data_IF_695749015631
#
_entry.id   IF_695749015631
#
_cell.length_a   1.000
_cell.length_b   1.000
_cell.length_c   1.000
_cell.angle_alpha   90.00
_cell.angle_beta   90.00
_cell.angle_gamma   90.00
#
_symmetry.space_group_name_H-M   'P 1'
#
loop_
_entity.id
_entity.type
_entity.pdbx_description
1 polymer ?
#
# COMPACT_ATOMS: atom_id res chain seq x y z
N UNK A 1 0.86 64.87 -31.97
CA UNK A 1 1.97 65.57 -32.31
C UNK A 1 2.50 64.71 -30.81
N UNK A 2 3.51 63.80 -31.09
CA UNK A 2 4.16 62.97 -31.14
C UNK A 2 4.46 61.49 -31.41
N UNK A 3 4.49 61.01 -31.68
CA UNK A 3 5.14 59.93 -32.67
C UNK A 3 6.36 59.11 -31.92
N UNK A 4 6.73 58.58 -31.44
CA UNK A 4 7.80 57.63 -31.44
C UNK A 4 7.71 55.87 -31.82
N UNK A 5 7.98 55.67 -32.83
CA UNK A 5 8.24 54.15 -33.26
C UNK A 5 8.99 53.07 -32.62
N UNK A 6 8.73 51.73 -32.43
CA UNK A 6 9.07 50.28 -32.75
C UNK A 6 10.61 50.72 -33.22
N UNK A 7 11.20 49.39 -32.29
CA UNK A 7 12.03 48.58 -32.55
C UNK A 7 12.32 47.15 -32.13
N UNK A 8 11.35 46.21 -32.76
CA UNK A 8 11.39 45.14 -32.69
C UNK A 8 12.97 44.71 -33.47
N UNK A 9 13.81 44.13 -33.03
CA UNK A 9 15.07 43.04 -33.91
C UNK A 9 15.79 42.06 -33.45
N UNK A 10 15.53 40.98 -33.27
CA UNK A 10 16.52 39.55 -33.70
C UNK A 10 17.76 39.62 -32.84
N UNK A 11 17.31 38.46 -31.62
CA UNK A 11 18.83 37.79 -31.11
C UNK A 11 17.69 36.45 -31.10
N UNK A 12 17.63 35.51 -31.53
CA UNK A 12 17.46 33.97 -31.79
C UNK A 12 18.36 33.66 -32.81
N UNK A 13 19.45 33.41 -32.85
CA UNK A 13 20.12 32.43 -33.81
C UNK A 13 21.68 32.54 -33.33
N UNK A 14 21.90 32.03 -32.52
CA UNK A 14 23.09 30.98 -32.04
C UNK A 14 23.07 30.24 -30.88
N UNK A 15 23.24 28.55 -31.09
CA UNK A 15 23.53 27.95 -30.23
C UNK A 15 23.15 26.36 -31.17
N UNK A 16 22.69 25.94 -32.17
CA UNK A 16 22.32 24.92 -32.22
C UNK A 16 24.22 24.91 -33.36
N UNK A 17 25.13 24.01 -33.07
CA UNK A 17 26.41 22.96 -33.73
C UNK A 17 27.49 23.14 -32.84
N UNK A 18 27.44 21.63 -31.70
CA UNK A 18 28.95 21.41 -32.02
C UNK A 18 28.22 20.14 -30.84
N UNK A 19 27.95 18.89 -30.91
CA UNK A 19 28.66 17.59 -30.15
C UNK A 19 27.94 16.44 -30.89
N UNK A 20 28.86 16.79 -32.82
CA UNK A 20 29.00 15.10 -32.97
C UNK A 20 30.35 14.75 -33.18
N UNK A 21 30.77 13.96 -32.65
CA UNK A 21 32.34 12.99 -33.15
C UNK A 21 32.91 12.43 -32.04
N UNK A 22 33.08 10.94 -32.25
CA UNK A 22 34.22 10.05 -31.58
C UNK A 22 33.87 9.67 -30.40
N UNK A 23 33.63 8.30 -30.18
CA UNK A 23 34.23 7.39 -30.31
C UNK A 23 33.94 6.07 -30.35
N UNK A 24 33.86 5.34 -31.12
CA UNK A 24 33.47 4.01 -31.24
C UNK A 24 34.24 3.07 -30.37
N UNK A 25 33.91 2.63 -28.84
CA UNK A 25 34.90 1.28 -28.29
C UNK A 25 34.20 0.68 -28.21
N UNK A 26 34.18 -0.61 -28.34
CA UNK A 26 33.75 -2.04 -28.52
C UNK A 26 34.15 -2.86 -26.99
N UNK A 27 33.61 -2.31 -25.93
CA UNK A 27 33.47 -3.44 -24.52
C UNK A 27 32.75 -4.64 -24.67
N UNK A 28 33.44 -5.89 -25.30
CA UNK A 28 32.86 -7.12 -24.89
C UNK A 28 31.72 -7.36 -23.35
N UNK A 29 30.97 -7.34 -22.70
CA UNK A 29 30.54 -7.39 -21.24
C UNK A 29 30.25 -8.89 -21.88
N UNK A 30 31.02 -10.00 -21.20
CA UNK A 30 29.96 -11.60 -21.15
C UNK A 30 29.30 -10.97 -20.46
N UNK A 31 28.11 -11.67 -20.60
CA UNK A 31 26.92 -11.91 -19.92
C UNK A 31 27.02 -13.32 -18.95
N UNK A 32 27.00 -12.94 -17.81
CA UNK A 32 26.77 -13.99 -16.58
C UNK A 32 25.46 -13.91 -16.96
N UNK A 33 24.93 -15.00 -17.19
CA UNK A 33 22.93 -15.27 -17.03
C UNK A 33 23.05 -15.95 -15.91
N UNK A 34 22.63 -15.08 -14.70
CA UNK A 34 21.77 -15.93 -13.64
C UNK A 34 20.97 -16.26 -13.85
N UNK A 35 21.08 -18.11 -13.98
CA UNK A 35 19.53 -18.32 -13.80
C UNK A 35 19.06 -18.27 -12.51
N UNK A 36 17.82 -17.66 -12.99
CA UNK A 36 16.36 -17.83 -11.68
C UNK A 36 15.99 -18.84 -11.33
N UNK A 37 16.83 -19.60 -9.88
CA UNK A 37 16.27 -20.53 -9.91
C UNK A 37 14.87 -20.55 -9.59
N UNK A 38 14.25 -22.19 -10.47
CA UNK A 38 12.65 -21.97 -10.26
C UNK A 38 12.18 -22.20 -8.21
N UNK A 39 11.62 -21.17 -8.07
CA UNK A 39 11.05 -21.50 -6.86
C UNK A 39 10.03 -22.41 -6.68
N UNK A 40 10.18 -23.97 -6.15
CA UNK A 40 9.76 -24.58 -5.92
C UNK A 40 8.42 -24.25 -4.66
N UNK A 41 7.20 -24.37 -5.40
CA UNK A 41 5.94 -23.66 -4.55
C UNK A 41 6.18 -24.95 -2.91
N UNK A 42 5.89 -24.33 -1.91
CA UNK A 42 5.84 -25.15 -0.99
C UNK A 42 4.68 -26.19 -0.63
N UNK A 43 4.73 -27.03 -0.44
CA UNK A 43 3.64 -28.37 -0.31
C UNK A 43 2.30 -27.67 0.72
N UNK A 44 1.16 -27.95 -0.29
CA UNK A 44 0.17 -27.13 0.38
C UNK A 44 -0.50 -27.92 1.51
N UNK A 45 0.23 -28.69 2.44
CA UNK A 45 -0.27 -29.72 3.20
C UNK A 45 -0.35 -29.74 4.56
N UNK A 46 0.82 -28.49 5.30
CA UNK A 46 0.76 -28.34 6.39
C UNK A 46 -0.40 -27.14 7.06
N UNK A 47 -0.82 -27.30 7.91
CA UNK A 47 -1.95 -26.55 8.95
C UNK A 47 -0.69 -25.30 9.37
N UNK A 48 -0.72 -24.77 8.88
CA UNK A 48 -0.41 -23.29 9.39
C UNK A 48 -0.87 -22.51 11.04
N UNK A 49 -0.29 -23.42 11.87
CA UNK A 49 -0.27 -22.83 13.24
C UNK A 49 -0.18 -21.57 13.50
N UNK A 50 -1.05 -20.86 14.54
CA UNK A 50 -1.51 -19.77 14.38
C UNK A 50 0.09 -19.03 14.69
N UNK A 51 0.18 -17.77 13.84
CA UNK A 51 1.41 -17.42 14.09
C UNK A 51 1.46 -16.78 15.73
N UNK A 52 2.27 -16.76 16.57
CA UNK A 52 2.68 -15.95 18.01
C UNK A 52 2.15 -14.68 17.57
N UNK A 53 0.90 -14.11 18.46
CA UNK A 53 0.42 -13.05 18.64
C UNK A 53 1.10 -12.12 19.30
N UNK A 54 1.61 -11.01 18.81
CA UNK A 54 1.49 -9.71 20.40
C UNK A 54 0.18 -9.69 20.83
N UNK A 55 0.66 -9.17 21.68
CA UNK A 55 -0.72 -9.21 23.41
C UNK A 55 -1.98 -7.96 22.72
N UNK A 56 -1.24 -7.19 22.00
CA UNK A 56 -1.77 -6.10 21.76
C UNK A 56 -2.48 -6.04 19.93
N UNK A 57 -2.51 -6.92 19.55
CA UNK A 57 -3.48 -7.59 18.16
C UNK A 57 -4.54 -8.60 18.67
N UNK A 58 -5.44 -8.03 18.21
CA UNK A 58 -6.96 -8.99 17.84
C UNK A 58 -6.80 -9.53 16.66
N UNK A 59 -7.34 -10.87 16.91
CA UNK A 59 -7.94 -11.55 14.82
C UNK A 59 -9.21 -12.25 15.11
N UNK A 60 -10.04 -11.96 14.27
CA UNK A 60 -11.34 -12.33 14.14
C UNK A 60 -11.29 -12.74 12.39
N UNK A 61 -12.01 -13.66 12.11
CA UNK A 61 -12.88 -14.07 11.35
C UNK A 61 -14.02 -13.66 11.25
N UNK A 62 -14.38 -12.48 10.05
CA UNK A 62 -16.09 -12.10 9.89
C UNK A 62 -16.49 -13.34 8.67
N UNK A 63 -17.57 -13.48 8.63
CA UNK A 63 -18.18 -14.04 7.48
C UNK A 63 -17.75 -15.14 6.77
N UNK A 64 -16.31 -15.76 7.51
CA UNK A 64 -15.90 -16.67 6.77
C UNK A 64 -14.45 -16.16 5.72
N UNK A 65 -14.34 -14.85 4.96
CA UNK A 65 -13.90 -14.59 4.34
C UNK A 65 -13.15 -13.26 4.36
N UNK A 66 -13.28 -12.30 5.72
CA UNK A 66 -12.91 -11.06 6.19
C UNK A 66 -11.72 -11.39 7.07
N UNK A 67 -10.63 -11.16 7.44
CA UNK A 67 -9.79 -10.94 8.37
C UNK A 67 -9.81 -9.78 8.92
N UNK A 68 -10.61 -10.18 10.61
CA UNK A 68 -10.61 -8.66 11.06
C UNK A 68 -8.86 -8.58 12.18
N UNK A 69 -8.21 -7.33 11.67
CA UNK A 69 -7.44 -6.84 12.37
C UNK A 69 -7.08 -6.12 13.40
N UNK A 70 -7.35 -6.14 14.49
CA UNK A 70 -7.92 -4.85 15.86
C UNK A 70 -6.35 -5.05 16.60
N UNK A 71 -5.68 -3.57 16.09
CA UNK A 71 -4.38 -3.05 16.72
C UNK A 71 -4.74 -2.16 18.40
N UNK A 72 -4.34 -2.49 19.52
CA UNK A 72 -4.51 -1.77 20.41
C UNK A 72 -3.21 -1.07 20.58
N UNK A 73 -3.09 -0.13 21.06
CA UNK A 73 -1.73 0.82 21.30
C UNK A 73 -1.88 1.20 22.53
N UNK A 74 -1.11 0.74 23.63
CA UNK A 74 -0.75 1.29 24.87
C UNK A 74 0.12 2.29 25.33
N UNK A 75 0.49 2.34 24.06
CA UNK A 75 1.73 3.41 24.80
C UNK A 75 1.70 4.65 23.00
N UNK A 76 2.31 5.55 23.15
CA UNK A 76 3.04 6.07 21.87
C UNK A 76 4.10 5.84 21.20
N UNK A 77 4.65 4.74 21.54
CA UNK A 77 6.14 3.98 20.89
C UNK A 77 5.38 2.74 19.66
N UNK A 78 5.92 2.58 19.13
CA UNK A 78 5.54 0.98 17.62
C UNK A 78 6.87 0.70 18.38
N UNK A 79 6.46 -1.01 19.19
CA UNK A 79 7.34 -2.09 19.09
C UNK A 79 7.70 -2.57 17.78
N UNK A 80 8.90 -3.11 17.06
CA UNK A 80 9.26 -4.34 16.37
C UNK A 80 8.36 -5.18 16.35
N UNK A 81 8.42 -6.01 17.54
CA UNK A 81 7.63 -7.04 17.56
C UNK A 81 6.32 -6.51 17.43
N UNK A 82 5.56 -5.74 17.42
CA UNK A 82 3.96 -5.43 16.91
C UNK A 82 3.91 -5.61 15.27
N UNK A 83 5.15 -5.07 14.86
CA UNK A 83 5.07 -4.96 12.96
C UNK A 83 5.26 -6.15 12.48
N UNK A 84 6.18 -6.79 13.40
CA UNK A 84 6.48 -8.01 12.86
C UNK A 84 4.60 -9.06 12.96
N UNK A 85 4.46 -9.16 14.15
CA UNK A 85 3.02 -9.63 14.33
C UNK A 85 2.00 -9.24 13.04
N UNK A 86 2.11 -8.27 12.78
CA UNK A 86 1.30 -7.45 11.74
C UNK A 86 1.75 -8.53 10.55
N UNK A 87 2.79 -8.28 10.01
CA UNK A 87 3.20 -8.38 8.85
C UNK A 87 3.17 -10.13 8.90
N UNK A 88 3.08 -10.77 9.78
CA UNK A 88 2.67 -12.01 9.48
C UNK A 88 1.43 -12.68 9.56
N UNK A 89 0.37 -11.62 9.89
CA UNK A 89 -0.80 -11.43 9.56
C UNK A 89 -1.43 -10.96 8.41
N UNK A 90 -0.65 -10.28 7.54
CA UNK A 90 -0.77 -10.02 6.10
C UNK A 90 -0.13 -11.28 5.26
N UNK A 91 0.73 -11.63 5.58
CA UNK A 91 1.26 -13.31 5.14
C UNK A 91 -0.05 -14.27 5.13
N UNK A 92 -0.22 -14.28 6.58
CA UNK A 92 -1.41 -15.28 6.57
C UNK A 92 -3.06 -15.09 5.39
N UNK A 93 -3.23 -13.56 5.59
CA UNK A 93 -4.26 -13.36 5.08
C UNK A 93 -4.11 -13.35 3.37
N UNK A 94 -2.69 -13.51 2.62
CA UNK A 94 -2.27 -13.35 1.38
C UNK A 94 -2.41 -14.99 1.08
N UNK A 95 -2.19 -16.09 1.95
CA UNK A 95 -1.84 -17.70 1.58
C UNK A 95 -3.03 -18.63 2.24
N UNK A 96 -3.95 -17.78 2.87
CA UNK A 96 -5.37 -18.37 3.15
C UNK A 96 -6.00 -17.82 1.83
N UNK A 97 -6.21 -18.96 1.20
CA UNK A 97 -7.55 -19.49 0.42
C UNK A 97 -8.71 -19.13 0.56
N UNK A 98 -8.83 -19.38 1.53
CA UNK A 98 -10.43 -18.71 2.04
C UNK A 98 -10.68 -17.16 2.39
N UNK A 99 -9.53 -16.74 2.97
CA UNK A 99 -9.38 -15.05 3.15
C UNK A 99 -9.40 -14.20 1.81
N UNK A 100 -10.21 -13.30 1.77
CA UNK A 100 -10.42 -12.75 0.24
C UNK A 100 -10.09 -10.95 0.72
N UNK A 101 -10.06 -10.98 1.66
CA UNK A 101 -9.96 -8.90 2.66
C UNK A 101 -9.87 -9.05 4.09
N UNK A 102 -8.77 -8.14 3.76
CA UNK A 102 -8.50 -7.83 5.54
C UNK A 102 -9.04 -6.45 5.67
N UNK A 103 -9.05 -6.44 6.91
CA UNK A 103 -9.45 -5.14 7.48
C UNK A 103 -9.01 -4.94 8.90
N UNK A 104 -8.34 -3.56 9.08
CA UNK A 104 -7.12 -3.26 9.89
C UNK A 104 -7.68 -2.04 10.40
N UNK A 105 -8.10 -2.21 11.73
CA UNK A 105 -8.67 -1.24 12.83
C UNK A 105 -8.04 -0.97 13.78
N UNK A 106 -8.61 0.19 15.14
CA UNK A 106 -8.00 0.51 15.95
C UNK A 106 -9.21 0.07 16.99
N UNK A 107 -8.40 -1.17 18.41
CA UNK A 107 -9.25 -1.23 19.34
C UNK A 107 -9.15 -0.59 20.41
N UNK A 108 -8.61 0.69 20.28
CA UNK A 108 -8.77 2.20 21.59
C UNK A 108 -9.10 3.09 21.36
N UNK A 109 -9.30 4.16 21.64
CA UNK A 109 -9.29 5.68 21.08
C UNK A 109 -8.34 6.23 20.20
N UNK A 110 -7.00 5.46 19.82
CA UNK A 110 -6.06 6.13 18.61
C UNK A 110 -5.86 4.80 17.73
N UNK A 111 -5.80 5.31 16.51
CA UNK A 111 -5.05 3.79 15.78
C UNK A 111 -3.89 3.36 16.15
N UNK A 112 -2.82 4.17 15.91
CA UNK A 112 -1.54 4.40 16.15
C UNK A 112 -0.89 5.59 15.89
N UNK A 113 0.31 5.62 17.55
CA UNK A 113 1.21 6.61 17.34
C UNK A 113 2.31 6.89 16.19
N UNK A 114 2.84 7.74 16.60
CA UNK A 114 4.30 7.89 15.32
C UNK A 114 5.54 7.88 16.11
N UNK A 115 5.92 7.28 16.75
CA UNK A 115 6.75 7.25 17.96
C UNK A 115 7.71 5.61 18.07
N UNK A 116 8.78 5.03 17.20
CA UNK A 116 9.51 3.89 16.86
C UNK A 116 9.97 3.98 18.70
N UNK A 117 9.72 2.37 19.27
CA UNK A 117 10.38 2.32 20.94
C UNK A 117 11.92 2.03 20.04
N UNK A 118 12.96 2.73 20.55
CA UNK A 118 13.92 2.90 19.78
C UNK A 118 14.85 1.57 20.27
N UNK A 119 14.24 1.14 22.00
CA UNK A 119 15.44 -0.10 22.28
C UNK A 119 14.83 -1.65 21.05
N UNK A 120 13.60 -1.89 21.29
CA UNK A 120 13.35 -2.75 19.91
C UNK A 120 13.70 -2.63 18.57
N UNK A 121 13.58 -1.20 18.31
CA UNK A 121 13.83 -1.12 16.90
C UNK A 121 15.76 -0.76 16.88
N UNK A 122 16.69 -0.57 17.65
CA UNK A 122 18.03 -0.35 17.79
C UNK A 122 18.62 -1.64 16.67
N UNK A 123 18.43 -3.13 16.00
CA UNK A 123 18.54 -3.73 15.59
C UNK A 123 18.46 -3.05 13.74
N UNK A 124 17.72 -2.99 13.54
CA UNK A 124 16.80 -2.13 12.19
C UNK A 124 17.70 -0.75 12.12
N UNK A 125 17.42 -0.15 12.86
CA UNK A 125 18.14 1.62 13.01
C UNK A 125 19.84 2.01 12.92
N UNK A 126 20.49 0.42 12.86
CA UNK A 126 22.00 0.27 13.20
C UNK A 126 22.37 -0.18 11.52
N UNK A 127 21.37 -1.26 11.19
CA UNK A 127 21.89 -1.94 10.17
C UNK A 127 21.16 -1.34 8.75
N UNK A 128 20.04 -0.67 8.95
CA UNK A 128 19.21 -0.47 7.72
C UNK A 128 18.38 -1.54 7.16
N UNK A 129 18.31 -2.41 8.02
CA UNK A 129 17.38 -3.65 7.28
C UNK A 129 16.62 -4.49 8.40
N UNK A 130 15.10 -4.72 7.83
CA UNK A 130 14.35 -5.57 8.88
C UNK A 130 15.54 -6.54 9.00
N UNK A 131 15.29 -7.42 10.09
CA UNK A 131 15.48 -8.64 10.46
C UNK A 131 14.54 -9.81 9.74
N UNK A 132 15.43 -10.87 9.15
CA UNK A 132 14.95 -11.94 8.17
C UNK A 132 13.90 -12.82 9.03
N UNK A 133 12.73 -12.41 8.48
CA UNK A 133 11.43 -12.86 8.95
C UNK A 133 10.64 -13.93 8.30
N UNK A 134 10.25 -15.05 8.45
CA UNK A 134 9.98 -16.21 7.66
C UNK A 134 8.16 -15.55 7.78
N UNK A 135 7.51 -16.07 6.91
CA UNK A 135 6.05 -15.93 6.83
C UNK A 135 5.61 -14.36 7.41
N UNK A 136 6.64 -13.58 6.46
CA UNK A 136 6.32 -11.91 6.83
C UNK A 136 6.07 -11.11 5.29
N UNK A 137 4.97 -10.08 5.32
CA UNK A 137 4.90 -8.99 4.49
C UNK A 137 5.06 -8.22 5.33
N UNK A 138 5.39 -7.20 4.19
CA UNK A 138 5.98 -5.74 5.37
C UNK A 138 4.87 -4.67 5.58
N UNK A 139 4.31 -4.30 6.73
CA UNK A 139 2.75 -4.08 6.58
C UNK A 139 2.74 -2.86 6.00
N UNK A 140 3.68 -1.70 5.73
CA UNK A 140 4.34 -0.41 5.00
C UNK A 140 4.20 -0.64 3.62
N UNK A 141 4.81 -1.89 2.98
CA UNK A 141 4.52 -2.44 1.63
C UNK A 141 5.98 -1.53 1.54
N UNK A 142 6.73 -1.61 1.68
CA UNK A 142 8.58 -0.98 1.09
C UNK A 142 9.48 -1.89 0.79
N UNK A 143 9.15 -3.16 1.10
CA UNK A 143 9.60 -4.22 1.07
C UNK A 143 8.97 -5.31 0.62
N UNK A 144 9.46 -6.20 -0.83
CA UNK A 144 8.90 -7.52 -0.64
C UNK A 144 9.32 -8.36 -0.17
N UNK A 145 8.19 -9.17 -0.12
CA UNK A 145 6.92 -9.35 -1.10
C UNK A 145 6.37 -8.27 -0.53
N UNK A 146 5.10 -7.95 -1.78
CA UNK A 146 3.66 -6.97 -0.95
C UNK A 146 2.76 -8.12 -1.52
N UNK A 147 2.02 -7.51 0.01
CA UNK A 147 0.55 -8.10 -0.20
C UNK A 147 -0.16 -8.04 -1.62
N UNK A 148 -0.94 -9.20 -2.03
CA UNK A 148 -2.26 -9.44 -3.36
C UNK A 148 -3.22 -9.72 -3.26
N UNK A 149 -3.72 -9.86 -1.28
CA UNK A 149 -4.78 -9.08 -1.29
C UNK A 149 -5.36 -8.32 -0.65
N UNK A 150 -6.28 -7.45 -1.16
CA UNK A 150 -6.95 -5.83 -0.44
C UNK A 150 -6.88 -6.04 0.90
N UNK A 151 -6.58 -4.86 1.41
CA UNK A 151 -7.05 -4.33 2.63
C UNK A 151 -7.57 -3.16 2.96
N UNK A 152 -8.57 -3.27 3.76
CA UNK A 152 -9.13 -1.71 4.37
C UNK A 152 -8.70 -1.39 6.01
N UNK A 153 -8.60 -0.12 5.76
CA UNK A 153 -8.09 0.24 7.00
C UNK A 153 -9.61 1.21 7.72
N UNK A 154 -9.37 1.78 8.82
CA UNK A 154 -10.35 2.15 9.98
C UNK A 154 -9.77 2.84 10.83
N UNK A 155 -9.43 4.01 11.11
CA UNK A 155 -8.80 4.55 11.88
C UNK A 155 -9.45 5.82 12.78
N UNK A 156 -9.20 5.89 14.12
CA UNK A 156 -10.00 6.83 14.77
C UNK A 156 -8.76 7.72 15.92
N UNK A 157 -8.66 8.84 16.09
CA UNK A 157 -8.03 9.23 17.08
C UNK A 157 -6.99 9.82 16.35
N UNK A 158 -5.90 9.31 17.32
CA UNK A 158 -4.20 9.52 16.45
C UNK A 158 -4.06 8.98 15.64
N UNK A 159 -3.51 8.93 14.30
CA UNK A 159 -2.75 8.23 12.82
C UNK A 159 -1.78 8.94 12.66
N UNK A 160 -0.73 8.95 13.27
CA UNK A 160 0.40 9.51 13.11
C UNK A 160 1.54 8.71 12.83
N UNK A 161 2.79 9.03 11.99
CA UNK A 161 3.57 8.62 11.93
C UNK A 161 3.90 7.57 11.14
N UNK A 162 4.41 6.25 12.22
CA UNK A 162 3.90 5.17 11.41
C UNK A 162 3.01 4.48 11.45
N UNK A 163 2.36 5.08 12.13
CA UNK A 163 0.39 4.79 12.11
C UNK A 163 -0.18 5.74 10.78
N UNK A 164 0.68 6.80 10.30
CA UNK A 164 -0.30 7.38 9.23
C UNK A 164 0.50 6.37 7.98
N UNK A 165 1.64 5.90 7.63
CA UNK A 165 2.26 5.02 7.01
C UNK A 165 1.70 3.79 6.73
N UNK A 166 1.28 2.85 7.99
CA UNK A 166 0.58 1.88 7.75
C UNK A 166 -0.93 2.18 7.06
N UNK A 167 -1.28 3.29 7.56
CA UNK A 167 -2.60 3.28 6.91
C UNK A 167 -2.84 3.91 5.43
N UNK A 168 -1.57 4.70 4.89
CA UNK A 168 -0.97 5.16 3.34
C UNK A 168 -1.13 3.61 2.73
N UNK A 169 -0.81 2.21 3.20
CA UNK A 169 -0.06 1.05 2.42
C UNK A 169 -1.74 0.13 2.74
N UNK A 170 -2.62 1.03 2.91
CA UNK A 170 -3.79 0.13 2.68
C UNK A 170 -4.44 1.04 1.48
N UNK A 171 -5.49 -0.10 0.77
CA UNK A 171 -5.60 0.05 -0.60
C UNK A 171 -7.40 0.81 -0.44
N UNK A 172 -8.18 0.82 0.71
CA UNK A 172 -8.72 2.01 0.97
C UNK A 172 -9.08 1.98 2.58
N UNK A 173 -9.56 3.45 2.70
CA UNK A 173 -9.39 4.03 3.95
C UNK A 173 -10.24 4.91 4.70
N UNK A 174 -10.64 4.27 5.68
CA UNK A 174 -12.08 4.99 6.47
C UNK A 174 -11.64 5.96 7.83
N UNK A 175 -11.38 6.91 7.80
CA UNK A 175 -11.54 7.72 9.03
C UNK A 175 -12.78 8.30 10.25
N UNK A 176 -12.58 8.25 11.32
CA UNK A 176 -13.42 8.70 12.10
C UNK A 176 -13.04 9.98 12.09
N UNK A 177 -14.45 11.20 12.20
CA UNK A 177 -14.00 12.58 12.30
C UNK A 177 -13.14 13.53 12.77
N UNK A 178 -13.04 12.34 14.07
CA UNK A 178 -12.19 13.11 15.37
C UNK A 178 -10.84 12.41 14.93
N UNK A 179 -10.31 11.62 13.56
CA UNK A 179 -8.90 11.55 13.67
C UNK A 179 -8.31 12.54 13.25
N UNK A 180 -7.48 12.47 14.02
CA UNK A 180 -5.73 13.69 13.75
C UNK A 180 -4.34 12.83 13.24
N UNK A 181 -3.83 13.81 12.03
CA UNK A 181 -3.20 13.06 11.59
C UNK A 181 -2.19 13.49 11.54
N UNK A 182 -0.70 12.76 11.50
CA UNK A 182 0.60 14.00 11.59
C UNK A 182 1.83 13.20 10.80
N UNK A 183 2.51 13.58 10.49
CA UNK A 183 4.18 13.00 9.39
C UNK A 183 5.28 13.83 9.95
N UNK A 184 5.19 13.64 11.57
CA UNK A 184 6.01 14.97 12.39
C UNK A 184 7.67 14.53 12.22
N UNK A 185 8.26 13.22 11.73
CA UNK A 185 9.31 13.16 12.05
C UNK A 185 10.76 13.80 12.36
N UNK A 186 10.72 14.69 11.31
CA UNK A 186 11.33 15.93 11.32
C UNK A 186 11.61 16.62 12.52
N UNK A 187 10.90 17.05 13.08
CA UNK A 187 10.61 17.25 14.59
C UNK A 187 11.54 16.70 15.14
N UNK A 188 11.85 15.23 15.39
CA UNK A 188 12.68 14.34 16.17
C UNK A 188 13.76 13.86 15.08
N UNK A 189 14.24 14.76 14.67
CA UNK A 189 15.52 14.52 14.04
C UNK A 189 15.45 13.25 12.72
N UNK A 190 14.70 12.90 12.23
CA UNK A 190 14.26 11.55 11.66
C UNK A 190 13.42 12.14 9.79
N UNK A 191 13.04 10.98 9.27
CA UNK A 191 12.39 10.99 8.24
C UNK A 191 11.54 10.01 8.58
N UNK A 192 10.42 10.13 7.00
CA UNK A 192 9.31 9.62 7.25
C UNK A 192 10.04 8.03 6.46
N UNK A 193 10.10 6.89 7.12
CA UNK A 193 11.09 5.99 6.55
C UNK A 193 10.34 4.85 6.00
N UNK A 194 8.69 4.69 6.38
CA UNK A 194 7.64 3.68 6.51
C UNK A 194 7.10 3.99 4.94
N UNK A 195 7.63 4.76 4.52
CA UNK A 195 6.74 4.90 2.62
C UNK A 195 6.37 6.64 2.68
N UNK A 196 5.93 7.29 3.73
CA UNK A 196 4.98 8.53 3.61
C UNK A 196 5.92 9.33 2.30
N UNK A 197 6.99 9.68 2.39
CA UNK A 197 7.91 10.25 1.72
C UNK A 197 7.42 9.87 -0.23
N UNK A 198 6.46 9.24 -0.56
CA UNK A 198 6.30 8.01 -1.60
C UNK A 198 5.13 8.45 -1.81
N UNK A 199 3.99 7.58 -1.01
CA UNK A 199 3.06 7.51 -1.10
C UNK A 199 1.67 8.59 -0.97
N UNK A 200 2.73 9.28 0.70
CA UNK A 200 1.52 10.99 0.67
C UNK A 200 1.96 11.84 -0.58
N UNK A 201 2.88 11.77 -1.26
CA UNK A 201 3.54 12.76 -1.96
C UNK A 201 2.43 12.11 -3.56
N UNK A 202 2.49 11.18 -3.76
CA UNK A 202 1.85 10.40 -5.02
C UNK A 202 0.54 10.72 -5.36
N UNK A 203 -0.06 10.67 -3.76
CA UNK A 203 -1.31 10.79 -3.29
C UNK A 203 -2.24 12.02 -3.37
N UNK A 204 -1.34 12.87 -2.86
CA UNK A 204 -1.83 14.38 -2.34
C UNK A 204 -1.46 15.54 -2.72
N UNK A 205 0.09 15.02 -3.84
CA UNK A 205 1.11 16.30 -4.53
C UNK A 205 1.71 15.99 -3.45
N UNK A 206 3.30 17.01 -4.41
CA UNK A 206 4.13 17.34 -3.73
C UNK A 206 4.25 18.61 -2.54
N UNK A 207 3.02 19.57 -2.82
CA UNK A 207 2.59 20.75 -2.31
C UNK A 207 2.01 20.37 -0.61
N UNK A 208 1.02 19.69 -0.85
CA UNK A 208 -0.08 19.32 -0.03
C UNK A 208 0.88 18.32 1.41
N UNK A 209 1.66 16.91 0.33
CA UNK A 209 2.71 16.35 1.21
C UNK A 209 3.88 16.95 2.06
N UNK A 210 4.34 18.49 1.26
CA UNK A 210 5.85 18.96 1.60
C UNK A 210 5.30 19.57 3.52
N UNK A 211 4.14 20.23 2.83
CA UNK A 211 3.28 21.16 3.96
C UNK A 211 3.92 20.17 5.16
N UNK A 212 3.03 19.18 5.41
CA UNK A 212 2.92 18.54 6.53
C UNK A 212 4.07 17.72 6.79
N UNK A 213 5.18 17.16 6.08
CA UNK A 213 6.32 16.03 6.33
C UNK A 213 6.93 17.27 6.72
N UNK A 214 7.16 18.35 6.53
CA UNK A 214 8.40 19.29 6.77
C UNK A 214 8.28 20.05 8.14
N UNK A 215 6.74 20.04 8.09
CA UNK A 215 6.84 20.97 9.35
C UNK A 215 6.18 20.29 10.52
N UNK A 216 6.12 19.00 10.39
CA UNK A 216 5.30 18.05 11.23
C UNK A 216 3.97 18.71 11.80
N UNK A 217 3.36 19.31 11.12
CA UNK A 217 2.05 19.94 11.80
C UNK A 217 0.73 18.85 11.70
N UNK A 218 0.06 18.77 12.45
CA UNK A 218 -1.70 18.08 12.26
C UNK A 218 -2.59 18.74 11.57
N UNK A 219 -2.95 17.69 11.07
CA UNK A 219 -4.27 17.82 10.28
C UNK A 219 -5.42 16.82 10.45
N UNK A 220 -6.75 17.55 10.20
CA UNK A 220 -8.33 16.52 10.19
C UNK A 220 -8.33 15.65 9.48
N UNK A 221 -9.52 14.68 9.68
CA UNK A 221 -9.73 13.73 8.90
C UNK A 221 -10.35 14.50 7.79
N UNK A 222 -11.51 15.79 8.11
CA UNK A 222 -12.02 16.14 6.36
C UNK A 222 -10.67 16.60 5.60
N UNK A 223 -9.35 17.38 6.16
CA UNK A 223 -8.51 17.65 5.24
C UNK A 223 -7.45 16.37 4.63
N UNK A 224 -7.96 15.55 5.41
CA UNK A 224 -7.25 14.05 4.54
C UNK A 224 -8.42 13.94 3.43
N UNK A 225 -9.58 14.18 3.90
CA UNK A 225 -10.41 13.88 3.10
C UNK A 225 -10.60 14.76 1.02
N UNK A 226 -10.15 16.02 1.71
CA UNK A 226 -9.79 16.45 0.78
C UNK A 226 -8.68 16.71 -0.15
N UNK A 227 -7.66 16.41 0.35
CA UNK A 227 -6.36 15.79 0.21
C UNK A 227 -6.46 14.13 -0.74
N UNK A 228 -7.52 13.40 -0.44
CA UNK A 228 -8.27 12.39 -1.12
C UNK A 228 -7.13 10.98 -0.50
N UNK A 229 -6.33 11.10 0.85
CA UNK A 229 -5.66 10.16 1.39
C UNK A 229 -6.86 9.42 2.16
N UNK A 230 -8.19 9.88 2.13
CA UNK A 230 -9.24 9.17 3.39
C UNK A 230 -10.43 9.13 1.99
N UNK A 231 -11.12 7.85 1.74
CA UNK A 231 -12.30 7.54 1.06
C UNK A 231 -13.54 7.85 1.75
N UNK A 232 -13.28 7.51 3.02
CA UNK A 232 -14.80 7.97 3.99
C UNK A 232 -14.29 8.30 5.27
N UNK A 233 -15.28 9.54 5.77
CA UNK A 233 -15.41 9.74 6.60
C UNK A 233 -16.72 9.70 7.05
N UNK A 234 -16.57 9.06 8.98
CA UNK A 234 -17.83 8.39 9.52
C UNK A 234 -17.70 9.40 10.97
N UNK A 235 -18.54 9.19 11.24
CA UNK A 235 -19.03 10.22 12.95
C UNK A 235 -17.95 8.94 13.81
N UNK A 236 -17.42 9.35 14.89
CA UNK A 236 -16.43 8.82 15.81
C UNK A 236 -17.55 7.46 16.53
N UNK A 237 -17.01 6.07 15.87
CA UNK A 237 -17.38 4.66 16.30
C UNK A 237 -17.55 3.80 15.15
N UNK A 238 -18.20 4.57 14.14
CA UNK A 238 -18.68 3.97 12.98
C UNK A 238 -17.64 3.74 11.99
N UNK A 239 -16.58 3.98 12.14
CA UNK A 239 -15.62 3.67 11.00
C UNK A 239 -15.48 1.85 10.43
N UNK A 240 -15.42 1.60 11.97
CA UNK A 240 -14.98 0.02 11.79
C UNK A 240 -16.31 -0.84 11.01
N UNK A 241 -17.72 -0.31 10.98
CA UNK A 241 -18.41 -0.89 10.41
C UNK A 241 -18.63 -0.25 9.26
N UNK A 242 -18.37 0.71 8.64
CA UNK A 242 -18.37 1.35 7.06
C UNK A 242 -17.17 0.18 6.49
N UNK A 243 -15.66 0.58 7.31
CA UNK A 243 -14.54 -0.52 6.69
C UNK A 243 -15.52 -2.32 6.58
N UNK A 244 -16.01 -2.18 7.20
CA UNK A 244 -16.86 -4.28 6.98
C UNK A 244 -17.77 -4.13 5.76
N UNK A 245 -18.28 -2.94 5.58
CA UNK A 245 -19.61 -2.63 4.31
C UNK A 245 -18.38 -2.90 3.30
N UNK A 246 -17.45 -2.25 3.06
CA UNK A 246 -16.52 -1.94 2.16
C UNK A 246 -15.59 -3.46 1.78
N UNK A 247 -15.46 -4.11 2.69
CA UNK A 247 -14.90 -5.62 2.85
C UNK A 247 -15.60 -6.38 2.32
N UNK A 248 -17.00 -6.54 2.60
CA UNK A 248 -17.90 -7.20 2.24
C UNK A 248 -17.93 -7.43 0.58
N UNK A 249 -18.81 -6.11 0.59
CA UNK A 249 -18.54 -6.32 -1.14
C UNK A 249 -17.33 -6.07 -1.87
N UNK A 250 -15.96 -6.32 -1.47
CA UNK A 250 -14.84 -6.65 -1.62
C UNK A 250 -14.81 -8.94 -2.18
N UNK A 251 -15.22 -8.85 -0.84
CA UNK A 251 -15.36 -10.38 -0.66
C UNK A 251 -16.11 -11.06 -1.81
N UNK A 252 -17.25 -10.67 -1.95
CA UNK A 252 -17.69 -11.23 -3.04
C UNK A 252 -17.60 -10.68 -4.58
N UNK A 253 -16.50 -10.37 -5.01
CA UNK A 253 -16.24 -10.02 -6.04
C UNK A 253 -14.91 -11.76 -6.44
N UNK A 254 -14.88 -11.35 -7.89
CA UNK A 254 -13.77 -12.45 -8.43
C UNK A 254 -12.20 -12.46 -7.57
N UNK A 255 -11.87 -13.28 -7.20
CA UNK A 255 -10.55 -12.96 -6.26
C UNK A 255 -9.34 -12.77 -7.36
N UNK A 256 -9.32 -13.52 -8.33
CA UNK A 256 -8.87 -13.27 -9.51
C UNK A 256 -8.52 -11.90 -9.96
N UNK A 257 -9.90 -11.36 -10.23
CA UNK A 257 -10.09 -10.04 -10.88
C UNK A 257 -9.53 -9.39 -9.61
N UNK A 258 -9.64 -9.25 -8.59
CA UNK A 258 -9.04 -8.28 -7.15
C UNK A 258 -8.05 -7.90 -7.29
N UNK A 259 -7.15 -9.32 -7.29
CA UNK A 259 -5.77 -9.78 -7.61
C UNK A 259 -4.76 -9.07 -9.00
N UNK A 260 -5.12 -9.13 -9.98
CA UNK A 260 -5.10 -9.00 -11.24
C UNK A 260 -4.98 -7.26 -11.58
N UNK A 261 -6.50 -6.55 -10.88
CA UNK A 261 -6.60 -4.96 -10.64
C UNK A 261 -5.49 -4.53 -9.53
N UNK A 262 -5.33 -5.24 -8.57
CA UNK A 262 -3.75 -4.02 -7.58
C UNK A 262 -2.56 -4.88 -8.15
N UNK A 263 -2.65 -6.18 -8.86
CA UNK A 263 -0.98 -5.97 -9.72
C UNK A 263 -0.98 -5.30 -10.78
N UNK A 264 -1.96 -4.53 -11.45
CA UNK A 264 -1.89 -4.00 -12.93
C UNK A 264 -1.73 -2.77 -12.12
N UNK A 265 -2.19 -2.29 -11.30
CA UNK A 265 -2.14 -0.79 -10.83
C UNK A 265 -0.76 -0.81 -10.02
N UNK A 266 -0.04 -1.48 -9.12
CA UNK A 266 1.14 -1.02 -8.89
C UNK A 266 2.29 -1.54 -10.03
N UNK A 267 2.18 -2.57 -10.74
CA UNK A 267 3.29 -2.44 -12.04
C UNK A 267 3.03 -1.11 -12.22
N UNK A 268 2.07 -0.58 -12.70
CA UNK A 268 2.21 0.95 -13.42
C UNK A 268 2.97 1.99 -12.53
N UNK A 269 3.12 1.73 -11.16
CA UNK A 269 4.33 2.70 -10.46
C UNK A 269 5.63 1.72 -10.15
N UNK A 270 5.84 0.31 -10.62
CA UNK A 270 7.10 0.09 -10.22
C UNK A 270 7.52 0.24 -11.88
N UNK A 271 6.69 -0.39 -12.66
CA UNK A 271 7.74 -0.83 -14.54
C UNK A 271 7.19 0.35 -14.64
N UNK A 272 6.73 1.43 -14.67
CA UNK A 272 5.80 2.09 -15.94
C UNK A 272 4.33 1.74 -16.34
N UNK A 273 3.79 3.22 -17.08
CA UNK A 273 2.92 2.69 -17.75
C UNK A 273 2.74 1.68 -18.85
N UNK A 274 3.98 2.06 -19.47
CA UNK A 274 4.36 1.01 -20.77
C UNK A 274 4.01 -0.01 -20.92
N UNK A 275 4.68 -0.95 -19.85
CA UNK A 275 4.67 -2.17 -19.02
C UNK A 275 3.59 -2.25 -18.41
N UNK A 276 2.52 -1.79 -17.46
CA UNK A 276 1.07 -1.77 -17.35
C UNK A 276 0.52 -1.90 -18.10
N UNK A 277 0.95 -1.30 -19.59
CA UNK A 277 -0.44 -1.36 -20.72
C UNK A 277 -0.03 -2.51 -21.19
N UNK A 278 1.36 -3.18 -21.39
CA UNK A 278 1.46 -4.20 -21.91
C UNK A 278 1.34 -5.46 -22.10
N UNK A 279 0.82 -5.63 -20.41
CA UNK A 279 0.48 -6.88 -19.70
C UNK A 279 -1.16 -6.88 -19.48
N UNK A 280 -2.11 -5.75 -20.14
CA UNK A 280 -3.79 -5.51 -19.82
C UNK A 280 -4.74 -6.73 -20.53
N UNK A 281 -4.07 -6.91 -21.39
CA UNK A 281 -4.60 -8.06 -22.59
C UNK A 281 -4.38 -9.34 -22.72
N UNK A 282 -3.10 -9.85 -22.54
CA UNK A 282 -2.47 -11.24 -21.97
C UNK A 282 -3.18 -11.58 -20.19
N UNK A 283 -3.23 -10.36 -19.59
CA UNK A 283 -3.86 -11.18 -18.27
C UNK A 283 -5.27 -10.89 -18.22
N UNK A 284 -6.01 -10.38 -19.17
CA UNK A 284 -7.57 -10.18 -19.32
C UNK A 284 -8.06 -11.41 -19.69
N UNK A 285 -6.34 -12.15 -21.53
CA UNK A 285 -7.09 -13.29 -21.75
C UNK A 285 -6.79 -14.58 -20.69
N UNK A 286 -5.90 -14.14 -19.48
CA UNK A 286 -6.00 -15.23 -18.31
C UNK A 286 -6.95 -15.50 -17.64
N UNK A 287 -7.54 -14.38 -17.19
CA UNK A 287 -8.84 -14.50 -16.16
C UNK A 287 -9.64 -14.60 -17.14
N UNK A 288 -10.30 -15.11 -18.52
CA UNK A 288 -11.51 -15.07 -19.28
C UNK A 288 -11.40 -17.02 -19.18
N UNK A 289 -10.15 -17.40 -18.90
CA UNK A 289 -10.06 -18.83 -18.71
C UNK A 289 -10.63 -19.67 -17.34
N UNK A 290 -10.61 -19.01 -16.80
CA UNK A 290 -11.20 -19.08 -15.24
C UNK A 290 -11.99 -19.48 -14.87
N UNK A 291 -12.28 -20.35 -14.29
CA UNK A 291 -13.41 -20.97 -13.38
C UNK A 291 -14.44 -19.60 -13.11
N UNK A 292 -13.84 -18.97 -12.38
CA UNK A 292 -14.71 -17.50 -12.02
C UNK A 292 -15.40 -16.80 -13.05
N UNK A 293 -14.95 -17.06 -14.45
CA UNK A 293 -15.49 -16.11 -15.41
C UNK A 293 -16.43 -16.82 -15.88
N UNK A 294 -16.30 -17.51 -16.42
CA UNK A 294 -17.08 -19.09 -16.73
C UNK A 294 -18.63 -19.13 -15.78
N UNK A 295 -18.23 -19.26 -14.16
CA UNK A 295 -19.10 -19.02 -13.41
C UNK A 295 -20.41 -17.78 -13.34
N UNK A 296 -19.77 -15.95 -13.68
CA UNK A 296 -20.32 -14.96 -13.87
C UNK A 296 -21.28 -15.38 -15.06
N UNK A 297 -21.22 -15.95 -16.58
CA UNK A 297 -22.20 -16.42 -16.91
C UNK A 297 -23.06 -17.20 -16.85
N UNK A 298 -22.61 -18.08 -16.08
CA UNK A 298 -23.94 -19.33 -16.08
C UNK A 298 -24.64 -18.24 -14.86
N UNK A 299 -24.48 -17.93 -14.05
CA UNK A 299 -24.72 -17.02 -12.61
C UNK A 299 -25.97 -15.75 -13.90
N UNK A 300 -25.55 -14.79 -14.41
CA UNK A 300 -26.03 -14.16 -15.43
C UNK A 300 -27.27 -15.15 -15.99
N UNK A 301 -26.97 -16.02 -16.81
CA UNK A 301 -27.96 -16.44 -17.67
C UNK A 301 -29.33 -17.47 -16.69
N UNK A 302 -28.78 -17.54 -15.33
CA UNK A 302 -29.45 -17.97 -14.41
C UNK A 302 -30.37 -17.19 -13.28
N UNK A 303 -29.73 -16.28 -13.61
CA UNK A 303 -30.19 -14.73 -12.83
C UNK A 303 -30.21 -14.48 -11.23
N UNK A 304 -28.89 -15.41 -11.22
CA UNK A 304 -28.38 -15.64 -9.89
C UNK A 304 -27.01 -14.38 -8.80
N UNK A 305 -26.87 -14.28 -8.32
CA UNK A 305 -25.60 -14.26 -7.77
C UNK A 305 -24.46 -15.03 -8.17
N UNK A 306 -23.29 -14.49 -8.48
CA UNK A 306 -21.87 -15.06 -8.78
C UNK A 306 -21.44 -16.13 -7.38
N UNK A 307 -20.75 -17.31 -7.58
CA UNK A 307 -20.51 -17.80 -6.78
C UNK A 307 -18.83 -17.83 -6.88
N UNK A 308 -17.91 -16.96 -7.02
CA UNK A 308 -16.65 -16.60 -6.90
C UNK A 308 -15.49 -17.99 -6.31
N UNK A 309 -14.68 -18.63 -6.55
CA UNK A 309 -13.52 -19.41 -6.16
C UNK A 309 -12.63 -19.05 -5.94
N UNK A 310 -11.99 -18.31 -7.23
CA UNK A 310 -10.49 -17.82 -7.27
C UNK A 310 -9.59 -18.86 -7.85
N UNK A 311 -10.24 -19.49 -9.18
CA UNK A 311 -9.80 -20.49 -9.82
C UNK A 311 -10.36 -20.78 -11.34
#
# INVERSE_FOLDING_TARGET
MTNVQDRTHDRNHLHRRAFLAATTGALALAGSRTSFAQNQSPDASVPMGRPAMPNNVKVDRLDGSILLIGIRQESDRVELSSVIGLGRLLYLLDHDETLRVGVLYSQGPDFVGGILDGASWAPVLRTGRFPETPEFINPVGTVPPHRQKPLVVAVQGKCQGAGHELFLAADVRVAASDTVFAQGEVTRGHFPAGGATIAFVREAGWGNAMRYMLTGDNWSADEAYRLGLVQYVTPPGQQLDRAIEVARKIAVAAPLGIRATLDSARRALSEGQEAAFAALLPELARLAQSDDHQEYFRALEQKRAPAFRGR
#
